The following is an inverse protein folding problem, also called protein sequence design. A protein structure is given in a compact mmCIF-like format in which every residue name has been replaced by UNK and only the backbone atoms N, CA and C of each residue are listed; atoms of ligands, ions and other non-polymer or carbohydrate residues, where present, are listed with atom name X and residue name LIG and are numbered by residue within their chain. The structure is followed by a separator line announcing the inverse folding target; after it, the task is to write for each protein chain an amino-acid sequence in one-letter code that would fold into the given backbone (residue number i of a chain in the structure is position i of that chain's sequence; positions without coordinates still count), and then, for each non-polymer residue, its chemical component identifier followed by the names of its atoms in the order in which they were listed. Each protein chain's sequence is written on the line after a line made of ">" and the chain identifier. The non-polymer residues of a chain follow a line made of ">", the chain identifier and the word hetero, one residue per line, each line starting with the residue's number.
data_IF_461908112283
#
_entry.id   IF_461908112283
#
_cell.length_a   1.000
_cell.length_b   1.000
_cell.length_c   1.000
_cell.angle_alpha   90.00
_cell.angle_beta   90.00
_cell.angle_gamma   90.00
#
_symmetry.space_group_name_H-M   'P 1'
#
loop_
_entity.id
_entity.type
_entity.pdbx_description
1 polymer ?
#
# COMPACT_ATOMS: atom_id res chain seq x y z
N UNK A 1 -3.98 8.41 -10.82
CA UNK A 1 -2.90 8.27 -10.60
C UNK A 1 -2.96 8.49 -8.73
N UNK A 2 -2.03 7.61 -7.68
CA UNK A 2 -1.78 8.06 -6.67
C UNK A 2 -0.99 9.01 -6.21
N UNK A 3 -1.06 9.56 -4.83
CA UNK A 3 -0.20 9.95 -3.76
C UNK A 3 0.12 9.29 -2.97
N UNK A 4 1.52 8.45 -2.24
CA UNK A 4 2.21 7.95 -1.72
C UNK A 4 2.77 9.10 -0.01
N UNK A 5 1.89 8.81 0.86
CA UNK A 5 2.36 9.84 2.37
C UNK A 5 2.78 8.22 3.16
N UNK A 6 3.82 8.20 3.65
CA UNK A 6 4.20 7.73 4.76
C UNK A 6 4.15 7.85 6.15
N UNK A 7 3.24 6.51 6.92
CA UNK A 7 3.20 6.52 8.35
C UNK A 7 3.73 5.53 9.12
N UNK A 8 4.75 4.99 8.52
CA UNK A 8 5.40 3.95 9.38
C UNK A 8 7.02 3.17 8.70
N UNK A 9 7.73 2.69 9.21
CA UNK A 9 8.74 1.85 8.94
C UNK A 9 10.08 3.23 8.34
N UNK A 10 10.94 2.25 7.82
CA UNK A 10 12.41 2.58 7.21
C UNK A 10 11.88 3.22 5.89
N UNK A 11 12.31 4.55 5.76
CA UNK A 11 12.01 5.62 4.42
C UNK A 11 13.16 4.70 3.77
N UNK A 12 14.57 4.59 3.79
CA UNK A 12 15.25 3.93 2.81
C UNK A 12 15.25 3.09 2.18
N UNK A 13 13.88 1.72 2.65
CA UNK A 13 13.20 0.79 1.84
C UNK A 13 12.28 1.20 1.14
N UNK A 14 11.99 2.42 0.87
CA UNK A 14 10.92 3.06 -0.17
C UNK A 14 11.88 3.00 -1.76
N UNK A 15 13.06 4.26 -1.26
CA UNK A 15 14.13 4.04 -2.39
C UNK A 15 13.94 3.22 -3.51
N UNK A 16 14.72 1.93 -2.51
CA UNK A 16 15.32 0.86 -3.08
C UNK A 16 14.16 0.20 -3.53
N UNK A 17 13.07 0.07 -2.93
CA UNK A 17 11.87 -0.80 -3.43
C UNK A 17 10.81 -0.23 -4.59
N UNK A 18 10.92 1.18 -5.00
CA UNK A 18 10.26 2.03 -5.76
C UNK A 18 11.49 1.97 -7.08
N UNK A 19 12.80 2.02 -7.20
CA UNK A 19 13.28 2.08 -8.09
C UNK A 19 13.18 0.39 -8.86
N UNK A 20 12.64 -0.70 -7.83
CA UNK A 20 13.37 -1.90 -8.19
C UNK A 20 11.05 -2.28 -8.90
N UNK A 21 10.30 -1.40 -8.14
CA UNK A 21 9.02 -1.74 -8.49
C UNK A 21 8.65 -1.19 -9.57
N UNK A 22 9.05 -0.17 -9.96
CA UNK A 22 8.68 0.56 -11.18
C UNK A 22 8.58 0.26 -12.64
N UNK A 23 7.29 0.23 -13.20
CA UNK A 23 6.91 0.13 -14.47
C UNK A 23 6.90 1.73 -14.43
N UNK A 24 7.81 1.88 -15.69
CA UNK A 24 7.40 3.47 -16.38
C UNK A 24 6.37 3.31 -17.26
N UNK A 25 5.24 3.71 -17.29
CA UNK A 25 3.91 4.10 -17.70
C UNK A 25 3.52 5.48 -18.10
N UNK A 26 4.16 6.13 -18.99
CA UNK A 26 3.75 7.56 -19.43
C UNK A 26 4.55 8.30 -18.60
N UNK A 27 6.13 7.99 -18.56
CA UNK A 27 6.97 8.56 -17.64
C UNK A 27 6.64 8.58 -16.18
N UNK A 28 5.57 7.59 -15.80
CA UNK A 28 5.24 7.54 -14.18
C UNK A 28 5.87 6.15 -13.79
N UNK A 29 6.42 6.05 -12.29
CA UNK A 29 6.37 4.65 -11.77
C UNK A 29 4.92 4.08 -11.24
N UNK A 30 4.41 2.86 -11.89
CA UNK A 30 3.24 2.07 -11.93
C UNK A 30 3.79 0.74 -11.07
N UNK A 31 2.69 0.30 -10.51
CA UNK A 31 3.10 -0.90 -9.33
C UNK A 31 1.61 -1.87 -10.44
N UNK A 32 2.21 -2.83 -10.03
CA UNK A 32 1.14 -3.64 -10.69
C UNK A 32 0.73 -4.75 -9.71
N UNK A 33 -0.46 -4.97 -9.52
CA UNK A 33 -0.93 -5.82 -8.42
C UNK A 33 -1.40 -7.13 -9.54
N UNK A 34 -0.90 -8.50 -9.37
CA UNK A 34 -0.90 -9.72 -10.03
C UNK A 34 -1.37 -10.56 -9.47
N UNK A 35 -1.80 -10.61 -7.90
CA UNK A 35 -1.61 -11.54 -6.80
C UNK A 35 -2.39 -10.94 -5.57
N UNK A 36 -3.63 -11.70 -5.06
CA UNK A 36 -4.18 -11.04 -3.73
C UNK A 36 -3.92 -12.24 -2.86
N UNK A 37 -3.41 -11.74 -1.27
CA UNK A 37 -3.80 -12.43 -0.29
C UNK A 37 -4.74 -12.64 0.60
N UNK A 38 -5.01 -13.46 1.17
CA UNK A 38 -6.37 -13.42 1.93
C UNK A 38 -5.98 -12.92 3.49
N UNK A 39 -7.18 -12.09 3.39
CA UNK A 39 -6.61 -11.53 5.08
C UNK A 39 -7.13 -11.95 6.59
N UNK A 40 -6.48 -13.58 6.29
CA UNK A 40 -6.92 -14.94 7.38
C UNK A 40 -5.61 -14.33 8.62
N UNK A 41 -6.30 -14.73 9.52
CA UNK A 41 -5.60 -14.19 10.92
C UNK A 41 -3.77 -14.48 10.45
N UNK A 42 -3.74 -15.54 10.45
CA UNK A 42 -1.62 -16.56 10.16
C UNK A 42 -1.55 -15.06 9.14
N UNK A 43 -1.97 -14.60 7.81
CA UNK A 43 -1.54 -14.01 7.39
C UNK A 43 -1.17 -12.57 7.62
N UNK A 44 -2.10 -11.90 8.44
CA UNK A 44 -2.33 -10.70 8.99
C UNK A 44 -1.00 -10.53 9.87
N UNK A 45 -1.30 -11.85 10.82
CA UNK A 45 -0.02 -12.04 11.54
C UNK A 45 1.37 -12.11 11.15
N UNK A 46 1.83 -12.79 9.93
CA UNK A 46 2.93 -13.04 9.40
C UNK A 46 3.78 -11.34 8.81
N UNK A 47 2.44 -10.62 8.31
CA UNK A 47 2.65 -8.80 7.80
C UNK A 47 2.92 -8.58 9.09
N UNK A 48 2.20 -8.37 10.36
CA UNK A 48 2.41 -7.89 11.47
C UNK A 48 4.05 -8.19 11.76
N UNK A 49 4.02 -9.39 12.15
CA UNK A 49 5.86 -10.12 12.02
C UNK A 49 6.77 -9.35 12.04
N UNK A 50 6.84 -9.65 10.46
CA UNK A 50 7.85 -8.36 9.76
C UNK A 50 7.89 -6.77 10.02
N UNK A 51 6.85 -6.44 10.40
CA UNK A 51 6.70 -5.08 10.66
C UNK A 51 7.04 -4.64 12.48
N UNK A 52 7.54 -6.03 12.99
CA UNK A 52 8.03 -5.91 14.27
C UNK A 52 9.32 -5.13 14.53
N UNK A 53 10.03 -5.21 13.59
CA UNK A 53 11.98 -4.23 13.14
C UNK A 53 10.93 -3.27 12.05
N UNK A 54 11.50 -2.39 12.24
CA UNK A 54 11.11 -1.09 11.84
C UNK A 54 12.40 -0.80 10.42
N UNK A 55 13.08 -1.54 10.39
CA UNK A 55 14.25 -1.42 9.38
C UNK A 55 13.53 -2.69 8.52
N UNK A 56 12.92 -2.94 8.18
CA UNK A 56 11.87 -4.24 7.76
C UNK A 56 10.81 -4.21 7.23
N UNK A 57 10.06 -2.79 7.24
CA UNK A 57 9.13 -2.37 6.37
C UNK A 57 8.88 -0.95 6.43
N UNK A 58 8.49 -0.85 5.16
CA UNK A 58 7.45 0.54 5.11
C UNK A 58 6.27 0.37 5.22
N UNK A 59 5.54 1.09 5.93
CA UNK A 59 4.05 1.97 5.75
C UNK A 59 3.76 2.81 4.69
N UNK A 60 3.14 2.81 4.19
CA UNK A 60 2.47 4.31 2.87
C UNK A 60 0.93 4.28 3.18
N UNK A 61 0.47 5.38 3.23
CA UNK A 61 -1.08 5.32 2.96
C UNK A 61 -1.10 5.90 1.76
N UNK A 62 -1.87 5.69 0.65
CA UNK A 62 -2.48 5.73 -0.94
C UNK A 62 -3.40 6.73 -0.84
N UNK A 63 -3.31 7.55 -1.70
CA UNK A 63 -4.77 8.64 -1.73
C UNK A 63 -4.96 8.64 -2.76
N UNK A 64 -5.88 8.97 -3.75
CA UNK A 64 -5.98 9.51 -5.41
C UNK A 64 -6.01 10.89 -5.29
N UNK A 65 -4.76 11.09 -6.32
CA UNK A 65 -4.66 12.71 -6.65
C UNK A 65 -4.78 12.25 -8.29
N UNK A 66 -5.19 14.00 -8.48
CA UNK A 66 -5.24 14.55 -9.72
C UNK A 66 -4.35 15.85 -9.98
N UNK A 67 -4.50 16.01 -11.36
CA UNK A 67 -3.92 17.48 -12.26
C UNK A 67 -4.56 18.60 -11.96
N UNK A 68 -6.47 18.35 -11.84
CA UNK A 68 -7.39 19.02 -12.10
C UNK A 68 -8.31 18.53 -11.13
N UNK A 69 -9.37 19.17 -10.56
CA UNK A 69 -10.43 18.24 -10.32
C UNK A 69 -11.47 17.40 -11.09
N UNK A 70 -11.33 17.35 -12.09
CA UNK A 70 -12.38 16.12 -12.72
C UNK A 70 -11.01 15.19 -13.02
N UNK A 71 -9.93 15.33 -13.20
CA UNK A 71 -8.77 13.85 -13.35
C UNK A 71 -9.21 13.26 -11.50
N UNK A 72 -9.12 14.49 -10.33
CA UNK A 72 -8.80 13.90 -9.20
C UNK A 72 -10.88 13.34 -8.68
N UNK A 73 -11.39 13.02 -9.27
CA UNK A 73 -12.48 12.62 -9.67
C UNK A 73 -12.58 11.00 -9.84
N UNK A 74 -11.75 11.93 -11.68
CA UNK A 74 -11.92 10.53 -12.26
C UNK A 74 -10.66 9.67 -11.23
N UNK A 75 -9.94 9.80 -10.72
CA UNK A 75 -8.92 8.89 -9.96
C UNK A 75 -9.19 8.10 -8.60
N UNK A 76 -10.37 9.29 -8.32
CA UNK A 76 -10.77 8.57 -6.97
C UNK A 76 -11.79 7.92 -7.01
N UNK A 77 -12.68 7.78 -8.11
CA UNK A 77 -13.22 7.12 -8.90
C UNK A 77 -13.07 5.25 -8.98
N UNK A 78 -11.93 5.79 -9.86
CA UNK A 78 -10.57 4.20 -10.23
C UNK A 78 -10.30 3.94 -9.04
N UNK A 79 -9.85 4.24 -8.20
CA UNK A 79 -9.09 3.95 -6.83
C UNK A 79 -10.12 2.90 -5.93
N UNK A 80 -11.16 3.72 -6.01
CA UNK A 80 -12.45 3.37 -5.09
C UNK A 80 -12.91 1.75 -5.63
N UNK A 81 -13.43 1.89 -6.87
CA UNK A 81 -14.13 0.89 -7.61
C UNK A 81 -13.30 -0.25 -7.85
N UNK A 82 -12.15 -0.01 -8.68
CA UNK A 82 -11.19 -1.11 -8.91
C UNK A 82 -10.05 -1.66 -8.09
N UNK A 83 -9.99 -0.70 -6.68
CA UNK A 83 -8.88 -0.95 -6.06
C UNK A 83 -9.75 -2.07 -4.33
N UNK A 84 -10.15 -0.93 -4.13
CA UNK A 84 -10.75 -0.53 -2.52
C UNK A 84 -11.90 -1.31 -2.13
N UNK A 85 -13.05 -1.45 -3.21
CA UNK A 85 -14.35 -1.59 -3.36
C UNK A 85 -14.10 -3.12 -3.66
N UNK A 86 -13.47 -3.51 -4.39
CA UNK A 86 -13.16 -5.07 -5.05
C UNK A 86 -12.26 -6.02 -4.27
N UNK A 87 -11.22 -5.57 -3.20
CA UNK A 87 -9.91 -5.85 -2.34
C UNK A 87 -10.77 -6.18 -0.87
N UNK A 88 -11.85 -5.20 -0.63
CA UNK A 88 -13.11 -5.44 0.59
C UNK A 88 -14.09 -6.59 0.20
N UNK A 89 -14.32 -6.18 -1.31
CA UNK A 89 -15.51 -7.61 -1.01
C UNK A 89 -14.71 -9.19 -1.27
N UNK A 90 -13.20 -9.20 -1.82
CA UNK A 90 -12.48 -10.37 -1.83
C UNK A 90 -12.14 -10.31 -0.25
N UNK A 91 -12.42 -10.06 0.79
CA UNK A 91 -11.40 -9.96 2.19
C UNK A 91 -10.02 -10.45 2.06
N UNK A 92 -9.13 -9.30 0.93
CA UNK A 92 -7.76 -9.59 0.21
C UNK A 92 -6.84 -8.39 0.17
N UNK A 93 -6.03 -8.52 0.46
CA UNK A 93 -4.85 -7.49 -0.02
C UNK A 93 -4.24 -7.90 -1.14
N UNK A 94 -3.46 -6.85 -1.96
CA UNK A 94 -3.39 -6.67 -3.11
C UNK A 94 -1.76 -6.83 -2.89
N UNK A 95 -1.18 -7.85 -3.95
CA UNK A 95 0.11 -8.78 -3.86
C UNK A 95 0.64 -7.96 -5.14
N UNK A 96 2.12 -7.46 -5.13
CA UNK A 96 2.92 -7.61 -6.01
C UNK A 96 4.30 -7.50 -4.96
N UNK A 97 4.93 -8.78 -5.93
CA UNK A 97 6.33 -9.46 -5.54
C UNK A 97 7.58 -8.06 -6.27
N UNK A 98 8.38 -8.20 -6.05
CA UNK A 98 9.33 -7.15 -6.32
C UNK A 98 10.51 -7.61 -6.26
N UNK A 99 11.46 -7.91 -7.52
CA UNK A 99 12.18 -8.55 -8.27
C UNK A 99 12.24 -9.17 -9.43
N UNK A 100 13.49 -9.55 -9.84
CA UNK A 100 13.21 -9.39 -11.24
C UNK A 100 14.42 -11.25 -11.03
N UNK A 101 14.67 -12.20 -12.10
CA UNK A 101 15.79 -13.12 -12.72
C UNK A 101 17.46 -12.31 -12.35
N UNK A 102 17.04 -11.17 -12.78
CA UNK A 102 18.35 -10.07 -12.99
C UNK A 102 18.97 -9.95 -11.95
N UNK A 103 18.01 -9.27 -10.99
CA UNK A 103 18.33 -8.69 -9.73
C UNK A 103 17.12 -9.62 -9.00
N UNK A 104 17.48 -10.81 -7.94
CA UNK A 104 16.79 -11.29 -7.30
C UNK A 104 16.76 -10.62 -6.01
N UNK A 105 17.29 -9.41 -5.90
CA UNK A 105 17.77 -8.85 -4.44
C UNK A 105 17.67 -7.53 -4.18
N UNK A 106 16.99 -6.69 -3.47
CA UNK A 106 16.03 -7.74 -2.51
C UNK A 106 14.56 -7.95 -2.98
N UNK A 107 14.27 -9.15 -2.98
CA UNK A 107 13.10 -9.99 -3.04
C UNK A 107 12.46 -8.42 -2.06
N UNK A 108 11.59 -7.94 -2.72
CA UNK A 108 10.09 -6.94 -1.30
C UNK A 108 8.40 -7.79 -1.49
N UNK A 109 7.94 -7.18 -0.99
CA UNK A 109 6.76 -7.70 -1.20
C UNK A 109 6.12 -6.41 -0.86
N UNK A 110 4.98 -6.30 -1.79
CA UNK A 110 4.07 -5.36 -1.45
C UNK A 110 2.74 -5.77 -1.32
N UNK A 111 2.39 -5.49 0.04
CA UNK A 111 0.98 -5.78 0.52
C UNK A 111 -0.06 -4.29 0.57
N UNK A 112 -1.22 -4.16 -0.35
CA UNK A 112 -2.17 -3.52 -0.57
C UNK A 112 -3.52 -3.91 0.19
N UNK A 113 -3.37 -3.01 1.39
CA UNK A 113 -4.98 -3.35 2.01
C UNK A 113 -5.45 -2.44 1.37
N UNK A 114 -7.17 -2.58 1.26
CA UNK A 114 -8.33 -1.79 1.60
C UNK A 114 -8.34 -1.40 3.64
N UNK A 115 -9.03 -0.51 3.32
CA UNK A 115 -9.08 -0.16 4.86
C UNK A 115 -10.15 -1.50 5.92
N UNK A 116 -9.23 -1.65 6.48
CA UNK A 116 -9.59 -3.02 7.41
C UNK A 116 -8.94 -2.81 8.67
N UNK A 117 -9.49 -3.83 9.74
CA UNK A 117 -8.52 -3.76 10.82
C UNK A 117 -7.29 -3.77 11.50
N UNK A 118 -6.81 -4.67 10.47
CA UNK A 118 -5.40 -4.21 10.46
C UNK A 118 -4.36 -2.82 10.20
N UNK A 119 -4.92 -2.47 9.14
CA UNK A 119 -4.82 -1.19 8.56
C UNK A 119 -5.31 0.01 9.90
N UNK A 120 -6.64 -0.43 10.71
CA UNK A 120 -6.67 0.86 11.18
C UNK A 120 -6.41 0.70 12.68
N UNK A 121 -5.65 -0.45 13.30
CA UNK A 121 -5.01 -0.74 14.45
C UNK A 121 -3.70 0.32 14.25
N UNK A 122 -2.87 -0.41 12.78
CA UNK A 122 -1.84 0.57 12.78
C UNK A 122 -1.86 1.82 12.52
N UNK A 123 -2.84 2.38 11.99
CA UNK A 123 -2.83 4.04 11.82
C UNK A 123 -3.16 4.14 13.39
N UNK A 124 -4.06 3.68 13.80
CA UNK A 124 -4.12 4.82 15.64
C UNK A 124 -3.03 4.48 16.76
N UNK A 125 -2.26 3.53 15.90
CA UNK A 125 -0.87 4.11 17.17
C UNK A 125 -0.09 4.44 16.64
N UNK A 126 0.04 4.47 15.22
CA UNK A 126 1.23 5.69 14.69
C UNK A 126 0.58 7.08 13.82
N UNK A 127 -0.34 6.86 13.63
CA UNK A 127 -0.92 8.54 12.81
C UNK A 127 -2.14 8.76 12.55
N UNK A 128 -2.55 8.86 14.44
CA UNK A 128 -3.98 8.98 14.67
C UNK A 128 -4.68 10.35 14.25
N UNK A 129 -4.21 10.96 13.98
CA UNK A 129 -4.74 12.31 13.25
C UNK A 129 -4.99 12.27 11.60
N UNK A 130 -4.00 11.77 11.19
CA UNK A 130 -3.90 11.11 10.09
C UNK A 130 -6.06 10.03 9.62
N UNK A 131 -5.61 9.48 10.45
CA UNK A 131 -6.64 8.59 11.10
C UNK A 131 -8.09 9.29 11.00
N UNK A 132 -8.01 10.31 12.03
CA UNK A 132 -9.72 11.08 12.44
C UNK A 132 -9.97 11.94 10.85
N UNK A 133 -8.78 12.29 10.65
CA UNK A 133 -8.91 13.40 9.23
C UNK A 133 -9.86 12.13 7.83
N UNK A 134 -9.32 11.39 7.94
CA UNK A 134 -9.83 10.67 6.91
C UNK A 134 -11.35 9.72 7.13
N UNK A 135 -11.66 9.92 8.07
CA UNK A 135 -12.62 9.17 8.88
C UNK A 135 -13.76 10.64 8.94
N UNK A 136 -13.70 11.80 9.14
CA UNK A 136 -14.37 13.04 8.79
C UNK A 136 -14.27 13.50 7.82
N UNK A 137 -13.84 13.34 6.41
CA UNK A 137 -13.36 13.07 5.17
C UNK A 137 -14.29 12.15 4.61
N UNK A 138 -14.75 11.36 4.94
CA UNK A 138 -14.86 9.92 4.44
C UNK A 138 -14.49 9.34 3.23
N UNK A 139 -12.60 9.67 3.15
CA UNK A 139 -12.10 10.09 2.34
C UNK A 139 -11.38 8.04 2.43
N UNK A 140 -11.49 7.21 1.45
CA UNK A 140 -11.20 5.54 1.31
C UNK A 140 -9.85 6.24 1.05
N UNK A 141 -8.98 5.17 1.34
CA UNK A 141 -7.39 5.19 1.04
C UNK A 141 -6.90 3.87 0.84
N UNK A 142 -5.67 3.27 0.38
CA UNK A 142 -5.16 2.31 0.64
C UNK A 142 -3.94 2.18 1.67
N UNK A 143 -3.96 0.85 2.38
CA UNK A 143 -2.60 0.74 3.14
C UNK A 143 -2.07 0.30 2.51
N UNK A 144 -0.56 0.41 2.58
CA UNK A 144 0.19 -0.16 1.80
C UNK A 144 1.58 -0.52 2.54
N UNK A 145 1.94 -2.14 2.73
CA UNK A 145 2.88 -2.01 3.72
C UNK A 145 4.02 -2.85 2.73
N UNK A 146 5.39 -2.68 2.65
CA UNK A 146 5.87 -3.12 1.71
C UNK A 146 7.04 -3.50 2.96
N UNK A 147 7.39 -4.86 2.38
CA UNK A 147 8.27 -5.62 3.77
C UNK A 147 9.33 -6.24 2.55
N UNK A 148 10.67 -6.40 3.31
CA UNK A 148 11.78 -7.31 2.87
C UNK A 148 11.36 -8.45 3.14
N UNK A 149 11.85 -8.89 1.85
CA UNK A 149 11.92 -10.91 1.96
C UNK A 149 13.05 -11.54 2.70
N UNK A 150 13.21 -11.38 3.97
CA UNK A 150 14.39 -12.20 4.45
C UNK A 150 13.44 -13.45 4.80
#
# INVERSE_FOLDING_TARGET
>A
MIQMHRVGGNVDMLTRSLEQLSLIINNMPAIRINQRMRMEAGQLESVQSKMADEQSYIALICLPCGTNKEDLIYQTNMLNTRFIDYLESKQAAGICNVGNEQHPTPNCIVHMFPPCDFATAFLMRNEPSLLDTMHQRRAKYLFVVITSAG
#
